data_IF_568654458257
#
_entry.id   IF_568654458257
#
_cell.length_a   1.000
_cell.length_b   1.000
_cell.length_c   1.000
_cell.angle_alpha   90.00
_cell.angle_beta   90.00
_cell.angle_gamma   90.00
#
_symmetry.space_group_name_H-M   'P 1'
#
loop_
_entity.id
_entity.type
_entity.pdbx_description
1 polymer ?
#
# COMPACT_ATOMS: atom_id res chain seq x y z
N UNK A 1 -9.90 -35.12 -0.48
CA UNK A 1 -10.31 -34.05 -0.74
C UNK A 1 -9.78 -32.57 -0.30
N UNK A 2 -8.88 -32.74 0.90
CA UNK A 2 -8.04 -31.45 1.47
C UNK A 2 -6.80 -31.42 0.74
N UNK A 3 -6.00 -32.59 -0.10
CA UNK A 3 -4.62 -32.18 -0.76
C UNK A 3 -4.87 -31.03 -1.86
N UNK A 4 -5.96 -31.14 -2.78
CA UNK A 4 -6.42 -29.99 -4.07
C UNK A 4 -6.22 -28.75 -3.23
N UNK A 5 -6.93 -28.84 -2.41
CA UNK A 5 -7.32 -27.88 -2.08
C UNK A 5 -5.93 -27.01 -1.57
N UNK A 6 -4.74 -27.41 -0.70
CA UNK A 6 -3.64 -27.08 -0.43
C UNK A 6 -2.55 -26.58 -1.67
N UNK A 7 -3.16 -27.34 -2.63
CA UNK A 7 -1.98 -27.02 -3.99
C UNK A 7 -2.94 -26.30 -4.57
N UNK A 8 -3.84 -25.56 -4.75
CA UNK A 8 -4.74 -24.70 -5.15
C UNK A 8 -4.10 -23.25 -4.38
N UNK A 9 -4.28 -23.37 -3.24
CA UNK A 9 -3.72 -22.23 -2.13
C UNK A 9 -2.54 -22.04 -2.21
N UNK A 10 -1.61 -23.01 -2.48
CA UNK A 10 0.07 -23.06 -3.08
C UNK A 10 -0.21 -21.96 -4.31
N UNK A 11 -0.66 -22.31 -5.58
CA UNK A 11 -0.31 -22.14 -6.63
C UNK A 11 -1.12 -20.08 -6.99
N UNK A 12 -2.07 -19.92 -6.31
CA UNK A 12 -2.51 -18.94 -5.81
C UNK A 12 -1.89 -17.86 -5.33
N UNK A 13 -1.34 -18.13 -4.53
CA UNK A 13 0.21 -17.70 -3.36
C UNK A 13 1.00 -16.90 -4.12
N UNK A 14 1.73 -17.97 -4.54
CA UNK A 14 2.71 -17.60 -5.70
C UNK A 14 2.14 -16.87 -7.06
N UNK A 15 1.51 -17.27 -7.69
CA UNK A 15 0.86 -16.45 -8.73
C UNK A 15 0.50 -14.72 -8.30
N UNK A 16 -0.12 -14.82 -6.82
CA UNK A 16 -0.30 -13.44 -6.71
C UNK A 16 1.23 -12.49 -6.04
N UNK A 17 2.05 -13.51 -5.46
CA UNK A 17 3.28 -12.85 -5.05
C UNK A 17 3.83 -12.28 -6.57
N UNK A 18 4.21 -13.47 -7.41
CA UNK A 18 5.00 -12.81 -9.01
C UNK A 18 3.75 -11.22 -9.59
N UNK A 19 3.48 -11.67 -9.51
CA UNK A 19 2.06 -9.68 -9.89
C UNK A 19 2.21 -8.91 -8.74
N UNK A 20 2.12 -9.23 -7.29
CA UNK A 20 2.71 -8.27 -6.42
C UNK A 20 4.31 -7.43 -6.56
N UNK A 21 5.27 -8.43 -6.60
CA UNK A 21 6.64 -8.01 -6.85
C UNK A 21 6.65 -7.65 -7.88
N UNK A 22 6.37 -7.78 -9.09
CA UNK A 22 6.02 -7.19 -10.64
C UNK A 22 5.63 -5.65 -10.31
N UNK A 23 4.71 -5.62 -9.72
CA UNK A 23 3.54 -4.38 -9.88
C UNK A 23 4.60 -3.40 -8.48
N UNK A 24 5.43 -3.93 -7.50
CA UNK A 24 5.80 -3.57 -6.50
C UNK A 24 7.35 -2.62 -7.66
N UNK A 25 7.48 -1.10 -7.39
CA UNK A 25 8.37 -0.39 -8.06
C UNK A 25 9.58 -0.65 -7.47
N UNK A 26 10.86 -0.46 -7.98
CA UNK A 26 12.50 -1.53 -7.21
C UNK A 26 12.86 -0.64 -6.01
N UNK A 27 12.51 1.27 -5.64
CA UNK A 27 12.60 2.13 -4.94
C UNK A 27 11.99 1.49 -3.08
N UNK A 28 10.63 0.08 -3.65
CA UNK A 28 10.12 -0.43 -2.55
C UNK A 28 10.55 -1.13 -2.48
N UNK A 29 11.23 -2.53 -2.68
CA UNK A 29 11.48 -3.83 -2.69
C UNK A 29 13.03 -3.57 -1.89
N UNK A 30 12.88 -4.37 -0.52
CA UNK A 30 13.65 -4.16 0.54
C UNK A 30 14.74 -5.34 0.69
N UNK A 31 15.33 -5.81 1.42
CA UNK A 31 16.82 -6.14 1.80
C UNK A 31 17.07 -7.01 0.44
N UNK A 32 16.49 -7.36 -0.29
CA UNK A 32 17.26 -8.00 -1.35
C UNK A 32 16.73 -7.27 -2.94
N UNK A 33 17.68 -7.78 -4.00
CA UNK A 33 17.64 -7.27 -5.60
C UNK A 33 16.21 -7.49 -5.87
N UNK A 34 15.09 -6.92 -6.43
CA UNK A 34 14.51 -7.44 -7.42
C UNK A 34 14.27 -9.18 -7.65
N UNK A 35 15.76 -9.42 -8.66
CA UNK A 35 15.65 -10.44 -9.02
C UNK A 35 15.64 -11.77 -8.07
N UNK A 36 16.45 -11.16 -6.79
CA UNK A 36 16.78 -12.18 -5.91
C UNK A 36 15.04 -12.86 -5.18
N UNK A 37 14.38 -11.66 -5.33
CA UNK A 37 12.97 -12.11 -4.71
C UNK A 37 12.48 -12.81 -6.19
N UNK A 38 12.49 -12.26 -7.20
CA UNK A 38 11.61 -13.28 -8.05
C UNK A 38 11.93 -14.60 -7.95
N UNK A 39 13.53 -14.70 -7.47
CA UNK A 39 13.66 -16.71 -7.48
C UNK A 39 13.09 -17.31 -6.04
N UNK A 40 13.10 -16.50 -5.12
CA UNK A 40 12.76 -16.60 -4.03
C UNK A 40 11.52 -17.02 -4.08
N UNK A 41 10.05 -16.49 -4.52
CA UNK A 41 8.60 -16.43 -4.92
C UNK A 41 8.35 -17.59 -5.65
N UNK A 42 9.64 -18.10 -6.16
CA UNK A 42 9.05 -19.53 -7.02
C UNK A 42 9.29 -20.57 -6.01
N UNK A 43 9.15 -20.54 -4.65
CA UNK A 43 8.98 -21.47 -3.76
C UNK A 43 8.05 -21.53 -3.40
N UNK A 44 6.94 -22.87 -3.42
CA UNK A 44 6.28 -22.69 -2.96
C UNK A 44 5.33 -22.41 -1.86
N UNK A 45 4.65 -21.74 -1.12
CA UNK A 45 4.68 -21.20 0.66
C UNK A 45 5.49 -20.22 0.79
N UNK A 46 6.54 -20.90 0.68
CA UNK A 46 7.51 -19.91 1.69
C UNK A 46 8.40 -18.75 1.38
N UNK A 47 8.27 -18.87 -0.70
CA UNK A 47 9.03 -17.65 -1.14
C UNK A 47 7.64 -16.34 -0.70
N UNK A 48 6.30 -16.99 -1.43
CA UNK A 48 5.63 -15.86 -1.46
C UNK A 48 5.37 -15.30 0.21
N UNK A 49 5.20 -16.22 1.25
CA UNK A 49 5.26 -15.54 2.58
C UNK A 49 5.95 -14.93 2.72
N UNK A 50 7.51 -15.37 2.55
CA UNK A 50 8.33 -13.92 2.90
C UNK A 50 8.67 -12.85 1.98
N UNK A 51 8.29 -12.91 0.73
CA UNK A 51 7.54 -11.87 0.09
C UNK A 51 6.61 -10.80 0.72
N UNK A 52 5.74 -10.99 0.97
CA UNK A 52 4.84 -10.44 1.49
C UNK A 52 4.67 -10.06 2.85
N UNK A 53 5.69 -10.76 3.29
CA UNK A 53 6.17 -9.94 4.77
C UNK A 53 6.89 -8.84 5.05
N UNK A 54 8.33 -9.36 3.87
CA UNK A 54 9.20 -9.06 4.34
C UNK A 54 10.02 -7.82 3.01
N UNK A 55 9.24 -8.27 2.04
CA UNK A 55 10.14 -8.16 0.53
C UNK A 55 9.56 -6.88 0.42
N UNK A 56 8.77 -5.64 1.00
CA UNK A 56 8.39 -4.36 0.25
C UNK A 56 7.87 -3.90 1.16
N UNK A 57 7.88 -2.20 1.43
CA UNK A 57 7.45 -1.20 2.21
C UNK A 57 5.99 -1.26 2.40
N UNK A 58 4.55 -2.29 3.10
CA UNK A 58 3.40 -2.36 3.15
C UNK A 58 3.40 -0.55 2.58
N UNK A 59 2.21 0.04 1.89
CA UNK A 59 1.81 1.02 2.02
C UNK A 59 1.40 1.14 3.48
N UNK A 60 1.57 2.14 4.00
CA UNK A 60 1.50 3.10 5.44
C UNK A 60 -0.48 2.86 5.87
N UNK A 61 -0.84 2.02 5.92
CA UNK A 61 -2.27 2.02 6.22
C UNK A 61 -3.13 3.47 5.93
N UNK A 62 -4.13 3.30 4.80
CA UNK A 62 -4.46 4.61 4.05
C UNK A 62 -5.08 5.13 5.61
N UNK A 63 -4.68 6.91 5.65
CA UNK A 63 -4.77 7.18 6.62
C UNK A 63 -6.58 7.11 7.38
N UNK A 64 -6.61 6.65 8.40
CA UNK A 64 -7.95 6.53 8.85
C UNK A 64 -8.39 7.42 9.10
N UNK A 65 -10.07 8.03 8.66
CA UNK A 65 -10.31 9.40 8.96
C UNK A 65 -10.66 9.44 10.37
N UNK A 66 -9.23 10.68 10.73
CA UNK A 66 -9.54 11.14 11.99
C UNK A 66 -8.23 10.86 12.73
N UNK A 67 -6.89 10.24 12.74
CA UNK A 67 -6.09 10.12 13.17
C UNK A 67 -4.98 11.68 12.01
N UNK A 68 -5.26 12.64 13.12
CA UNK A 68 -4.10 14.18 13.20
C UNK A 68 -2.93 13.57 13.18
N UNK A 69 -2.28 12.96 12.30
CA UNK A 69 -0.53 12.66 12.11
C UNK A 69 -0.30 12.44 10.87
N UNK A 70 -0.17 13.63 10.28
CA UNK A 70 0.45 14.21 8.78
C UNK A 70 -0.27 15.23 7.90
N UNK A 71 0.43 16.21 7.64
CA UNK A 71 -0.14 17.35 7.18
C UNK A 71 -0.84 17.20 5.88
N UNK A 72 -2.33 17.52 6.35
CA UNK A 72 -2.52 18.24 5.28
C UNK A 72 -3.79 19.34 5.91
N UNK A 73 -3.24 20.40 5.20
CA UNK A 73 -4.07 21.74 5.75
C UNK A 73 -4.89 21.75 4.73
N UNK A 74 -6.50 21.31 5.33
CA UNK A 74 -7.33 21.53 3.93
C UNK A 74 -7.26 22.84 3.29
N UNK A 75 -7.67 23.21 2.39
CA UNK A 75 -7.48 24.77 1.73
C UNK A 75 -9.00 25.42 2.41
N UNK A 76 -8.41 26.80 3.05
CA UNK A 76 -9.46 27.32 3.91
C UNK A 76 -10.99 26.92 3.40
N UNK A 77 -12.01 26.91 3.93
CA UNK A 77 -13.15 26.96 4.05
C UNK A 77 -13.59 27.85 3.23
N UNK A 78 -14.52 28.22 2.17
CA UNK A 78 -15.31 29.09 1.65
C UNK A 78 -15.80 30.14 2.35
N UNK A 79 -15.55 31.48 3.07
CA UNK A 79 -15.80 32.04 3.60
C UNK A 79 -17.22 32.58 3.44
N UNK A 80 -18.16 32.57 4.07
CA UNK A 80 -19.70 33.58 3.85
C UNK A 80 -18.94 35.26 3.84
N UNK A 81 -19.89 36.05 3.30
CA UNK A 81 -19.74 37.38 2.41
C UNK A 81 -19.53 37.86 3.89
N UNK A 82 -20.79 37.32 5.27
CA UNK A 82 -20.32 37.84 6.69
C UNK A 82 -19.42 37.37 7.64
N UNK A 83 -18.32 36.57 7.09
CA UNK A 83 -17.62 35.68 8.03
C UNK A 83 -16.35 36.65 7.35
N UNK A 84 -16.00 37.72 6.25
CA UNK A 84 -15.10 38.53 4.98
C UNK A 84 -15.16 39.55 5.96
N UNK A 85 -14.27 40.27 6.57
CA UNK A 85 -13.84 41.47 6.85
C UNK A 85 -13.80 42.17 5.97
N UNK A 86 -13.13 42.23 4.82
CA UNK A 86 -12.84 42.98 3.65
C UNK A 86 -14.06 43.26 2.76
N UNK A 87 -14.85 42.23 2.57
CA UNK A 87 -16.94 42.79 2.44
C UNK A 87 -17.26 43.49 3.23
N UNK A 88 -17.16 43.26 4.61
CA UNK A 88 -17.98 44.21 5.62
C UNK A 88 -17.19 45.57 5.58
N UNK A 89 -16.25 45.91 5.29
CA UNK A 89 -15.65 47.08 5.12
C UNK A 89 -16.55 48.07 3.83
N UNK A 90 -17.42 47.36 3.04
CA UNK A 90 -18.21 47.52 1.83
C UNK A 90 -19.57 48.41 2.14
N UNK A 91 -19.87 47.95 3.31
CA UNK A 91 -21.12 48.22 4.06
C UNK A 91 -21.59 49.74 4.76
#
# INVERSE_FOLDING_TARGET
MGKALVLVLGVVLVVYAIFDLIATPRPQVKLLPKIAWFVIVLVPFVGPLLWLFVGHARPSAPPRPGSTGGGWTPPPAPRGPDDDPDYLRGL
#
